data_IF_661002565824
#
_entry.id   IF_661002565824
#
_cell.length_a   1.000
_cell.length_b   1.000
_cell.length_c   1.000
_cell.angle_alpha   90.00
_cell.angle_beta   90.00
_cell.angle_gamma   90.00
#
_symmetry.space_group_name_H-M   'P 1'
#
loop_
_entity.id
_entity.type
_entity.pdbx_description
1 polymer ?
#
# COMPACT_ATOMS: atom_id res chain seq x y z
N UNK A 1 12.75 -18.62 1.59
CA UNK A 1 14.06 -18.42 1.86
C UNK A 1 14.72 -17.23 0.83
N UNK A 2 15.28 -16.01 0.93
CA UNK A 2 16.09 -15.20 0.53
C UNK A 2 17.05 -14.73 0.90
N UNK A 3 18.50 -15.84 1.14
CA UNK A 3 19.62 -15.64 1.17
C UNK A 3 20.18 -15.96 -0.61
N UNK A 4 20.84 -14.50 -0.66
CA UNK A 4 21.77 -14.43 -1.04
C UNK A 4 22.16 -14.98 -2.84
N UNK A 5 21.98 -14.37 -3.75
CA UNK A 5 22.90 -13.88 -5.06
C UNK A 5 23.03 -12.68 -5.96
N UNK A 6 22.85 -11.64 -5.02
CA UNK A 6 23.12 -9.84 -5.86
C UNK A 6 22.57 -9.42 -4.82
N UNK A 7 23.43 -7.94 -4.79
CA UNK A 7 22.86 -6.81 -3.80
C UNK A 7 21.62 -6.25 -3.66
N UNK A 8 21.23 -6.23 -4.66
CA UNK A 8 19.89 -5.76 -5.75
C UNK A 8 18.38 -6.59 -5.90
N UNK A 9 18.38 -7.60 -4.88
CA UNK A 9 16.57 -8.18 -4.64
C UNK A 9 16.18 -7.44 -3.78
N UNK A 10 14.80 -7.05 -4.44
CA UNK A 10 13.64 -6.54 -3.84
C UNK A 10 12.57 -7.62 -2.96
N UNK A 11 12.65 -7.53 -1.93
CA UNK A 11 11.88 -8.26 -1.13
C UNK A 11 10.64 -7.73 -0.48
N UNK A 12 9.52 -7.84 -0.92
CA UNK A 12 7.48 -7.38 -0.58
C UNK A 12 7.44 -8.08 0.15
N UNK A 13 6.69 -7.96 1.20
CA UNK A 13 5.86 -8.93 2.01
C UNK A 13 4.42 -7.89 1.78
N UNK A 14 3.51 -9.27 1.30
CA UNK A 14 2.37 -8.92 1.25
C UNK A 14 1.21 -9.71 2.45
N UNK A 15 1.19 -8.73 3.59
CA UNK A 15 0.26 -9.67 4.18
C UNK A 15 -1.39 -9.03 4.22
N UNK A 16 -1.59 -7.91 3.70
CA UNK A 16 -2.82 -7.01 3.16
C UNK A 16 -3.07 -6.24 4.63
N UNK A 17 -2.67 -5.93 5.68
CA UNK A 17 -3.12 -6.20 6.87
C UNK A 17 -2.07 -5.54 7.96
N UNK A 18 -2.66 -4.97 8.82
CA UNK A 18 -1.56 -4.56 10.07
C UNK A 18 -0.41 -5.53 10.30
N UNK A 19 0.65 -5.08 10.63
CA UNK A 19 1.98 -5.76 11.70
C UNK A 19 2.96 -5.18 12.47
N UNK A 20 3.35 -6.13 12.86
CA UNK A 20 3.99 -5.58 13.98
C UNK A 20 5.48 -4.74 13.02
N UNK A 21 6.14 -3.86 13.77
CA UNK A 21 6.95 -3.41 13.24
C UNK A 21 8.58 -3.75 12.77
N UNK A 22 8.47 -5.17 13.66
CA UNK A 22 9.77 -6.40 14.02
C UNK A 22 9.97 -6.79 11.92
N UNK A 23 8.13 -6.89 11.35
CA UNK A 23 8.72 -7.51 10.51
C UNK A 23 9.37 -6.90 9.37
N UNK A 24 9.32 -5.04 9.13
CA UNK A 24 10.00 -4.36 8.47
C UNK A 24 11.91 -5.09 8.36
N UNK A 25 12.06 -5.66 9.42
CA UNK A 25 13.81 -5.96 9.46
C UNK A 25 13.94 -7.05 8.66
N UNK A 26 12.85 -7.88 7.71
CA UNK A 26 13.18 -8.70 6.66
C UNK A 26 12.17 -8.74 5.44
N UNK A 27 12.41 -7.54 5.08
CA UNK A 27 11.60 -7.03 3.99
C UNK A 27 11.60 -5.51 3.50
N UNK A 28 12.12 -5.25 2.00
CA UNK A 28 12.41 -3.67 1.90
C UNK A 28 11.00 -3.27 1.68
N UNK A 29 10.18 -3.84 1.39
CA UNK A 29 8.45 -3.35 1.44
C UNK A 29 7.59 -4.43 2.37
N UNK A 30 6.28 -4.05 3.00
CA UNK A 30 5.45 -4.34 3.11
C UNK A 30 4.08 -3.45 2.86
N UNK A 31 2.87 -4.38 2.07
CA UNK A 31 1.78 -3.81 2.01
C UNK A 31 0.64 -3.99 3.46
N UNK A 32 0.78 -3.19 4.38
CA UNK A 32 0.32 -3.23 5.75
C UNK A 32 -1.35 -3.06 5.52
N UNK A 33 -1.70 -2.83 4.55
CA UNK A 33 -3.14 -2.45 4.27
C UNK A 33 -3.81 -3.12 2.93
N UNK A 34 -4.60 -4.01 2.59
CA UNK A 34 -5.79 -4.16 1.02
C UNK A 34 -6.69 -4.03 1.43
N UNK A 35 -7.59 -3.06 1.26
CA UNK A 35 -8.93 -3.23 1.51
C UNK A 35 -9.57 -1.94 0.85
N UNK A 36 -11.00 -1.96 0.49
CA UNK A 36 -11.88 -0.88 0.09
C UNK A 36 -11.47 0.07 0.58
N UNK A 37 -11.55 1.78 -0.39
CA UNK A 37 -10.84 3.20 0.40
C UNK A 37 -12.54 3.45 1.51
N UNK A 38 -13.16 2.85 1.65
CA UNK A 38 -14.28 3.34 2.69
C UNK A 38 -13.76 2.68 3.98
N UNK A 39 -13.23 0.96 3.88
CA UNK A 39 -12.34 0.84 5.06
C UNK A 39 -11.18 1.27 5.34
N UNK A 40 -10.64 1.80 4.45
CA UNK A 40 -9.23 2.58 4.72
C UNK A 40 -9.57 4.12 4.95
N UNK A 41 -10.26 4.83 5.37
CA UNK A 41 -10.74 5.68 6.21
C UNK A 41 -10.68 5.74 7.51
N UNK A 42 -10.75 4.44 8.02
CA UNK A 42 -10.90 3.87 9.60
C UNK A 42 -9.79 2.90 9.67
N UNK A 43 -8.68 3.18 8.93
CA UNK A 43 -7.89 2.33 9.02
C UNK A 43 -6.56 3.61 9.69
N UNK A 44 -6.12 3.31 10.94
CA UNK A 44 -5.60 4.43 11.94
C UNK A 44 -4.14 4.15 12.26
N UNK A 45 -3.61 2.20 11.76
CA UNK A 45 -2.10 2.22 11.99
C UNK A 45 -1.40 2.90 11.87
N UNK A 46 -0.11 3.51 12.31
CA UNK A 46 1.27 4.30 11.62
C UNK A 46 2.13 4.01 12.15
N UNK A 47 2.92 4.08 10.56
CA UNK A 47 4.67 3.06 10.69
C UNK A 47 5.21 4.63 10.70
N UNK A 48 4.81 5.06 11.54
CA UNK A 48 5.80 6.87 11.58
C UNK A 48 6.96 6.33 11.95
N UNK A 49 7.65 5.17 12.35
CA UNK A 49 9.20 4.91 12.79
C UNK A 49 9.92 3.95 11.28
N UNK A 50 9.10 3.69 10.75
CA UNK A 50 9.68 3.33 9.56
C UNK A 50 9.78 3.67 8.22
N UNK A 51 11.15 3.96 7.25
CA UNK A 51 10.57 4.36 5.94
C UNK A 51 9.94 4.37 5.33
N UNK A 52 8.88 5.66 4.89
CA UNK A 52 7.79 6.04 4.49
C UNK A 52 7.70 5.35 2.91
N UNK A 53 8.78 5.12 2.08
CA UNK A 53 8.96 4.09 1.06
C UNK A 53 8.45 2.61 1.28
N UNK A 54 8.85 2.08 2.47
CA UNK A 54 9.10 0.65 2.88
C UNK A 54 7.48 -0.10 3.51
N UNK A 55 6.20 1.15 3.97
CA UNK A 55 5.20 1.13 3.89
C UNK A 55 4.12 0.95 2.59
N UNK A 56 3.71 -0.07 2.37
CA UNK A 56 2.99 -0.16 1.18
C UNK A 56 1.52 -0.02 1.28
N UNK A 57 0.88 1.02 0.72
CA UNK A 57 -0.90 0.25 1.05
C UNK A 57 -1.72 -0.36 -0.63
N UNK A 58 -2.40 -0.69 -0.80
CA UNK A 58 -3.59 -1.09 -1.57
C UNK A 58 -4.94 -0.49 -1.43
N UNK A 59 -5.53 0.24 -1.96
CA UNK A 59 -6.67 0.98 -1.79
C UNK A 59 -7.69 0.54 -3.05
N UNK A 60 -8.65 0.03 -2.70
CA UNK A 60 -9.99 -0.83 -3.71
C UNK A 60 -10.60 0.58 -3.90
N UNK A 61 -11.37 0.10 -4.97
CA UNK A 61 -12.91 0.74 -5.08
C UNK A 61 -13.28 2.16 -4.36
N UNK A 62 -11.71 3.46 -4.86
CA UNK A 62 -11.68 5.01 -4.70
C UNK A 62 -12.43 5.47 -6.31
N UNK A 63 -13.83 5.36 -6.34
CA UNK A 63 -14.81 5.44 -7.12
C UNK A 63 -14.29 6.77 -7.80
N UNK A 64 -14.20 7.84 -7.47
CA UNK A 64 -13.95 8.79 -7.67
C UNK A 64 -12.72 9.58 -7.62
N UNK A 65 -12.30 10.80 -8.38
CA UNK A 65 -10.99 11.06 -8.26
C UNK A 65 -10.64 12.06 -6.93
N UNK A 66 -11.91 12.47 -6.50
CA UNK A 66 -11.43 13.09 -5.12
C UNK A 66 -11.50 11.37 -3.77
N UNK A 67 -11.82 10.71 -4.25
CA UNK A 67 -11.72 9.12 -2.86
C UNK A 67 -10.09 8.98 -3.36
N UNK A 68 -9.35 8.92 -4.90
CA UNK A 68 -8.13 8.95 -5.33
C UNK A 68 -7.16 9.92 -3.72
N UNK A 69 -7.93 11.20 -4.64
CA UNK A 69 -6.65 12.06 -3.22
C UNK A 69 -7.22 12.06 -2.14
N UNK A 70 -8.15 11.98 -1.75
CA UNK A 70 -8.44 11.13 -0.21
C UNK A 70 -8.08 10.01 0.31
N UNK A 71 -7.90 9.03 -0.03
CA UNK A 71 -6.63 7.76 -0.17
C UNK A 71 -5.22 8.05 -0.06
N UNK A 72 -4.54 8.75 -0.94
CA UNK A 72 -3.35 9.48 -1.05
C UNK A 72 -3.11 9.90 0.16
N UNK A 73 -4.19 11.13 0.44
CA UNK A 73 -3.27 11.62 1.35
C UNK A 73 -3.53 11.02 2.91
N UNK A 74 -4.30 10.40 2.85
CA UNK A 74 -4.79 9.52 4.09
C UNK A 74 -3.46 8.26 4.32
N UNK A 75 -3.17 7.49 3.07
CA UNK A 75 -1.97 6.90 2.88
C UNK A 75 -0.33 7.61 3.81
N UNK A 76 -0.09 8.76 3.32
CA UNK A 76 0.98 9.93 3.40
C UNK A 76 0.57 10.00 5.26
N UNK A 77 -1.06 10.02 5.86
CA UNK A 77 -0.87 10.23 7.54
C UNK A 77 -0.74 9.02 8.27
N UNK A 78 -0.48 7.50 7.33
CA UNK A 78 0.27 7.01 7.78
C UNK A 78 1.51 6.36 8.28
N UNK A 79 2.05 7.32 7.47
CA UNK A 79 3.56 7.06 6.62
C UNK A 79 3.91 5.69 5.75
N UNK A 80 2.78 6.38 4.71
CA UNK A 80 2.97 5.28 3.20
C UNK A 80 3.39 6.45 2.47
N UNK A 81 4.44 6.49 1.58
CA UNK A 81 4.71 6.75 0.50
C UNK A 81 4.81 5.53 -0.89
N UNK A 82 4.56 4.42 -0.97
CA UNK A 82 4.22 3.37 -1.57
C UNK A 82 2.73 3.07 -1.59
N UNK A 83 1.93 3.51 -3.04
CA UNK A 83 0.68 3.66 -2.75
C UNK A 83 0.32 2.97 -3.89
N UNK A 84 -0.84 1.85 -4.13
CA UNK A 84 -1.94 1.81 -5.21
C UNK A 84 -3.17 2.07 -4.88
N UNK A 85 -3.69 2.68 -5.88
CA UNK A 85 -5.07 3.03 -5.14
C UNK A 85 -5.64 3.15 -6.88
N UNK A 86 -7.21 2.58 -6.78
CA UNK A 86 -7.19 1.93 -8.03
C UNK A 86 -9.21 2.07 -8.04
N UNK A 87 -9.87 2.05 -9.21
CA UNK A 87 -11.49 2.90 -8.75
C UNK A 87 -12.13 1.29 -9.22
N UNK A 88 -11.05 0.33 -9.38
CA UNK A 88 -12.14 -1.18 -9.33
C UNK A 88 -11.72 -2.01 -7.78
N UNK A 89 -12.88 -2.99 -8.06
CA UNK A 89 -13.02 -3.78 -6.80
C UNK A 89 -13.18 -5.30 -7.16
N UNK A 90 -12.78 -6.27 -6.39
CA UNK A 90 -13.14 -7.52 -6.58
C UNK A 90 -12.18 -8.11 -7.53
N UNK A 91 -12.87 -8.67 -8.62
CA UNK A 91 -11.69 -9.56 -9.32
C UNK A 91 -10.99 -8.39 -10.01
N UNK A 92 -11.62 -7.76 -10.24
CA UNK A 92 -11.06 -6.55 -11.35
C UNK A 92 -9.87 -5.54 -10.88
N UNK A 93 -9.27 -5.78 -9.84
CA UNK A 93 -8.55 -4.59 -8.84
C UNK A 93 -7.12 -5.11 -9.56
N UNK A 94 -6.90 -6.57 -9.75
CA UNK A 94 -5.79 -6.71 -10.25
C UNK A 94 -5.46 -7.27 -11.90
N UNK A 95 -6.30 -6.94 -12.44
CA UNK A 95 -6.42 -6.99 -13.88
C UNK A 95 -6.45 -6.01 -14.60
N UNK A 96 -6.53 -5.01 -14.28
CA UNK A 96 -6.94 -4.05 -15.44
C UNK A 96 -5.40 -2.87 -14.35
N UNK A 97 -5.20 -2.14 -15.18
CA UNK A 97 -4.42 -0.83 -14.91
C UNK A 97 -5.51 0.19 -14.21
N UNK A 98 -5.43 0.96 -12.79
CA UNK A 98 -6.14 1.76 -12.05
C UNK A 98 -6.28 3.02 -13.20
N UNK A 99 -7.58 3.48 -13.59
CA UNK A 99 -7.73 4.89 -14.19
C UNK A 99 -7.15 5.69 -13.70
N UNK A 100 -6.67 6.27 -12.06
CA UNK A 100 -5.96 7.02 -11.96
C UNK A 100 -4.42 7.03 -12.37
N UNK A 101 -3.79 6.46 -13.37
CA UNK A 101 -2.38 6.60 -13.28
C UNK A 101 -2.23 7.49 -13.80
N UNK A 102 -2.63 8.24 -14.90
CA UNK A 102 -2.44 9.48 -15.39
C UNK A 102 -2.37 10.65 -14.00
N UNK A 103 -2.85 10.25 -13.26
CA UNK A 103 -2.84 11.69 -12.21
C UNK A 103 -2.06 11.78 -11.14
N UNK A 104 -0.79 10.87 -11.41
CA UNK A 104 0.15 10.69 -10.76
C UNK A 104 1.30 11.28 -12.01
#
# INVERSE_FOLDING_TARGET
YIKSKNPNYLVVLNPGTSVPNSYFNISDKIIVYEDTFQNFLNYNNSYSQEPSSDVCIIVTDATTQNDFYTAMAHGFSINSSCQYITNYSGTNTYYFISNYLSLY
#
